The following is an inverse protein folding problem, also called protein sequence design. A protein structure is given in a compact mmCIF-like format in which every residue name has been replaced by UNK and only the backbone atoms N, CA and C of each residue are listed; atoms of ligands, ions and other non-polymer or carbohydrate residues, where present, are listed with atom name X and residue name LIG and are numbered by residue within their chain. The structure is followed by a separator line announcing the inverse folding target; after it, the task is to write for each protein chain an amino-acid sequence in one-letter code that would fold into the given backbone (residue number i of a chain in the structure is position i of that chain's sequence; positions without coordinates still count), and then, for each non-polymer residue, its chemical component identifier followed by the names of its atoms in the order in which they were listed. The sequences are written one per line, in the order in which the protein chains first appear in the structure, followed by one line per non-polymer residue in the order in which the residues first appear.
data_IF_631348044388
#
_entry.id   IF_631348044388
#
_cell.length_a   1.000
_cell.length_b   1.000
_cell.length_c   1.000
_cell.angle_alpha   90.00
_cell.angle_beta   90.00
_cell.angle_gamma   90.00
#
_symmetry.space_group_name_H-M   'P 1'
#
loop_
_entity.id
_entity.type
_entity.pdbx_description
1 polymer ?
#
# COMPACT_ATOMS: atom_id res chain seq x y z
N UNK A 1 -18.02 -8.91 19.77
CA UNK A 1 -19.10 -9.71 18.70
C UNK A 1 -20.34 -10.26 19.36
N UNK A 2 -21.45 -10.36 18.58
CA UNK A 2 -22.89 -10.49 18.70
C UNK A 2 -22.69 -11.91 17.59
N UNK A 3 -23.86 -12.18 17.33
CA UNK A 3 -24.01 -13.13 16.16
C UNK A 3 -24.44 -13.14 15.03
N UNK A 4 -24.61 -11.51 14.92
CA UNK A 4 -24.97 -11.19 13.60
C UNK A 4 -24.22 -9.45 13.08
N UNK A 5 -23.06 -9.23 14.12
CA UNK A 5 -22.67 -8.23 14.30
C UNK A 5 -21.49 -8.23 14.85
N UNK A 6 -20.15 -7.22 14.36
CA UNK A 6 -19.16 -7.16 15.16
C UNK A 6 -19.23 -5.84 15.50
N UNK A 7 -18.38 -5.07 17.09
CA UNK A 7 -18.29 -3.80 17.00
C UNK A 7 -16.38 -3.83 17.15
N UNK A 8 -16.18 -2.59 16.31
CA UNK A 8 -14.53 -2.37 16.87
C UNK A 8 -14.56 -0.59 17.13
N UNK A 9 -13.51 -0.68 18.08
CA UNK A 9 -12.58 0.56 18.02
C UNK A 9 -11.55 1.33 16.99
N UNK A 10 -11.92 2.25 16.83
CA UNK A 10 -11.43 2.79 15.46
C UNK A 10 -10.18 4.02 16.55
N UNK A 11 -9.23 4.08 16.05
CA UNK A 11 -8.17 5.73 16.39
C UNK A 11 -8.38 6.54 15.19
N UNK A 12 -8.37 7.73 15.55
CA UNK A 12 -9.05 9.20 15.23
C UNK A 12 -7.71 9.32 14.23
N UNK A 13 -6.65 8.59 14.17
CA UNK A 13 -5.48 8.71 13.23
C UNK A 13 -6.09 7.61 12.17
N UNK A 14 -6.73 6.55 12.36
CA UNK A 14 -7.02 5.78 10.98
C UNK A 14 -8.23 6.12 10.34
N UNK A 15 -9.37 7.21 11.26
CA UNK A 15 -10.20 7.91 10.64
C UNK A 15 -9.32 8.93 9.36
N UNK A 16 -8.37 9.73 9.87
CA UNK A 16 -7.93 10.34 9.26
C UNK A 16 -7.50 10.12 8.05
N UNK A 17 -6.56 9.16 7.92
CA UNK A 17 -5.58 8.45 6.88
C UNK A 17 -6.48 7.50 6.07
N UNK A 18 -7.29 7.25 6.15
CA UNK A 18 -8.30 6.10 5.55
C UNK A 18 -9.83 6.59 5.16
N UNK A 19 -10.34 5.98 4.39
CA UNK A 19 -11.42 6.48 3.78
C UNK A 19 -13.10 5.99 4.61
N UNK A 20 -12.05 5.30 6.07
CA UNK A 20 -13.48 4.94 7.06
C UNK A 20 -14.35 5.86 7.69
N UNK A 21 -13.45 7.29 8.17
CA UNK A 21 -13.85 8.30 8.23
C UNK A 21 -15.25 8.82 6.99
N UNK A 22 -15.51 8.31 6.32
CA UNK A 22 -16.03 9.14 5.04
C UNK A 22 -17.49 7.68 5.06
N UNK A 23 -17.67 6.78 5.70
CA UNK A 23 -18.69 5.85 5.66
C UNK A 23 -19.82 5.90 6.87
N UNK A 24 -20.56 5.46 5.89
CA UNK A 24 -22.24 5.69 6.80
C UNK A 24 -22.88 4.83 6.94
N UNK A 25 -23.98 5.08 7.51
CA UNK A 25 -24.91 3.65 7.80
C UNK A 25 -25.28 3.68 6.23
N UNK A 26 -25.40 1.77 6.44
CA UNK A 26 -25.57 1.47 4.97
C UNK A 26 -24.15 1.25 4.12
N UNK A 27 -23.17 1.45 4.29
CA UNK A 27 -21.94 1.64 3.27
C UNK A 27 -21.65 -0.19 3.57
N UNK A 28 -21.04 -0.49 2.53
CA UNK A 28 -20.50 -1.93 2.44
C UNK A 28 -19.21 -1.57 3.03
N UNK A 29 -18.15 -3.28 3.52
CA UNK A 29 -16.95 -2.95 3.45
C UNK A 29 -16.55 -4.66 3.32
N UNK A 30 -15.15 -4.50 2.64
CA UNK A 30 -15.15 -5.85 2.87
C UNK A 30 -14.45 -6.33 3.87
N UNK A 31 -14.32 -7.41 4.56
CA UNK A 31 -14.22 -8.46 5.64
C UNK A 31 -13.21 -9.43 5.57
N UNK A 32 -12.00 -9.70 6.25
CA UNK A 32 -11.30 -10.98 6.10
C UNK A 32 -10.90 -11.01 7.25
N UNK A 33 -10.70 -12.48 7.39
CA UNK A 33 -9.93 -12.68 8.90
C UNK A 33 -8.34 -12.24 8.65
N UNK A 34 -8.16 -11.93 9.46
CA UNK A 34 -7.09 -11.95 10.16
C UNK A 34 -6.05 -13.17 9.69
N UNK A 35 -4.30 -12.91 9.25
CA UNK A 35 -4.09 -13.78 8.67
C UNK A 35 -3.16 -14.68 9.82
N UNK A 36 -3.36 -16.16 9.23
CA UNK A 36 -2.56 -16.74 10.54
C UNK A 36 -1.38 -17.57 9.60
N UNK A 37 -0.65 -18.18 10.26
CA UNK A 37 0.49 -19.10 9.74
C UNK A 37 0.15 -20.28 9.26
N UNK A 38 -1.45 -20.61 9.71
CA UNK A 38 -1.69 -22.11 9.69
C UNK A 38 -2.38 -22.02 8.46
N UNK A 39 -2.68 -20.74 7.52
CA UNK A 39 -3.59 -20.92 6.57
C UNK A 39 -2.78 -20.58 5.43
N UNK A 40 -3.58 -21.06 3.74
CA UNK A 40 -2.61 -20.57 2.96
C UNK A 40 -2.70 -18.99 2.35
N UNK A 41 -1.86 -18.85 2.18
CA UNK A 41 -1.32 -17.20 1.40
C UNK A 41 -2.20 -17.27 0.23
N UNK A 42 -3.32 -16.70 -0.15
CA UNK A 42 -4.05 -16.20 -1.50
C UNK A 42 -3.63 -15.52 -2.19
N UNK A 43 -2.68 -14.10 -1.57
CA UNK A 43 -2.39 -13.28 -2.44
C UNK A 43 -1.35 -12.70 -1.47
N UNK A 44 -0.28 -11.18 -1.23
CA UNK A 44 0.54 -11.07 0.03
C UNK A 44 -0.22 -10.88 1.09
N UNK A 45 1.23 -10.86 2.24
CA UNK A 45 1.14 -10.36 3.01
C UNK A 45 0.10 -8.97 3.36
N UNK A 46 -1.20 -8.87 3.60
CA UNK A 46 -2.09 -8.18 4.06
C UNK A 46 -2.26 -7.70 5.87
N UNK A 47 -1.51 -6.60 5.94
CA UNK A 47 -1.71 -6.66 7.84
C UNK A 47 -3.06 -5.39 8.45
N UNK A 48 -3.80 -4.78 7.23
CA UNK A 48 -4.99 -3.75 7.70
C UNK A 48 -3.79 -2.43 7.70
N UNK A 49 -2.91 -2.00 7.57
CA UNK A 49 -1.69 -1.02 7.83
C UNK A 49 -1.84 -0.03 6.35
N UNK A 50 -3.19 0.73 6.54
CA UNK A 50 -3.34 1.36 5.34
C UNK A 50 -1.78 2.95 5.23
N UNK A 51 -1.67 3.07 3.76
CA UNK A 51 -0.54 3.90 4.04
C UNK A 51 -1.39 4.98 3.32
N UNK A 52 -2.07 4.91 2.37
CA UNK A 52 -2.75 6.12 1.93
C UNK A 52 -4.10 5.80 1.08
N UNK A 53 -4.52 7.15 0.64
CA UNK A 53 -5.92 6.69 -0.23
C UNK A 53 -5.31 6.86 -1.56
N UNK A 54 -6.16 6.26 -2.34
CA UNK A 54 -6.76 6.45 -4.17
C UNK A 54 -7.75 7.21 -4.44
N UNK A 55 -7.94 7.37 -5.75
CA UNK A 55 -9.26 7.68 -6.48
C UNK A 55 -8.94 6.81 -7.32
N UNK A 56 -10.46 5.70 -7.91
CA UNK A 56 -10.78 5.13 -8.59
C UNK A 56 -11.12 6.52 -10.07
N UNK A 57 -10.23 6.52 -11.01
CA UNK A 57 -10.17 7.41 -12.38
C UNK A 57 -10.82 6.89 -13.50
N UNK A 58 -10.84 5.81 -13.37
CA UNK A 58 -11.37 4.70 -14.62
C UNK A 58 -11.85 3.32 -14.21
N UNK A 59 -13.08 2.74 -14.95
CA UNK A 59 -13.47 1.38 -14.96
C UNK A 59 -13.79 0.96 -16.40
N UNK A 60 -13.11 0.13 -16.83
CA UNK A 60 -13.71 -0.41 -18.28
C UNK A 60 -13.74 -1.94 -17.96
N UNK A 61 -14.83 -2.38 -19.18
CA UNK A 61 -14.73 -3.71 -19.44
C UNK A 61 -13.79 -4.17 -20.38
N UNK A 62 -13.15 -5.03 -20.12
CA UNK A 62 -12.57 -5.81 -21.50
C UNK A 62 -12.81 -7.86 -21.18
N UNK A 63 -13.70 -8.10 -21.89
CA UNK A 63 -14.19 -9.83 -22.21
C UNK A 63 -14.37 -9.37 -20.81
N UNK A 64 -14.07 -10.46 -20.17
CA UNK A 64 -14.46 -11.00 -18.38
C UNK A 64 -14.10 -10.24 -17.79
N UNK A 65 -13.19 -9.48 -17.49
CA UNK A 65 -12.42 -8.51 -16.60
C UNK A 65 -13.19 -7.00 -16.90
N UNK A 66 -12.92 -6.62 -15.46
CA UNK A 66 -12.99 -4.86 -15.82
C UNK A 66 -11.36 -4.34 -14.94
N UNK A 67 -11.03 -3.21 -15.77
CA UNK A 67 -9.99 -2.74 -15.50
C UNK A 67 -10.50 -1.77 -14.48
N UNK A 68 -9.52 -1.53 -13.72
CA UNK A 68 -10.01 -0.31 -12.58
C UNK A 68 -8.47 0.39 -12.53
N UNK A 69 -8.32 1.55 -13.09
CA UNK A 69 -7.44 2.92 -13.14
C UNK A 69 -7.26 3.33 -11.41
N UNK A 70 -6.34 3.77 -10.90
CA UNK A 70 -6.43 4.58 -9.84
C UNK A 70 -5.18 5.32 -9.63
N UNK A 71 -5.48 6.42 -9.31
CA UNK A 71 -4.39 7.38 -9.10
C UNK A 71 -4.15 7.42 -7.82
N UNK A 72 -2.88 7.46 -7.14
CA UNK A 72 -2.55 7.46 -5.60
C UNK A 72 -1.10 8.77 -5.91
N UNK A 73 -0.76 9.19 -5.06
CA UNK A 73 0.09 9.79 -4.22
C UNK A 73 1.34 9.02 -4.71
N UNK A 74 2.57 10.00 -4.98
CA UNK A 74 3.71 9.75 -5.08
C UNK A 74 4.39 8.32 -4.04
N UNK A 75 4.15 8.97 -2.43
CA UNK A 75 4.41 8.47 -1.62
C UNK A 75 4.27 6.60 -1.36
N UNK A 76 2.82 6.60 -2.14
CA UNK A 76 2.10 5.38 -2.32
C UNK A 76 2.82 4.64 -3.77
N UNK A 77 3.08 5.42 -4.84
CA UNK A 77 3.19 4.90 -5.78
C UNK A 77 4.52 4.07 -6.04
N UNK A 78 5.05 4.92 -5.39
CA UNK A 78 6.79 4.25 -5.38
C UNK A 78 6.92 2.85 -4.63
N UNK A 79 5.92 2.56 -4.30
CA UNK A 79 6.09 1.15 -3.83
C UNK A 79 5.17 0.19 -4.01
N UNK A 80 4.76 0.71 -5.69
CA UNK A 80 3.82 -0.60 -6.48
C UNK A 80 4.60 -0.81 -7.55
N UNK A 81 4.71 -2.32 -7.96
CA UNK A 81 5.33 -2.17 -9.00
C UNK A 81 4.60 -3.37 -10.28
N UNK A 82 4.23 -3.08 -11.08
CA UNK A 82 4.11 -4.33 -12.39
C UNK A 82 4.10 -5.52 -11.98
N UNK A 83 3.38 -6.11 -12.30
CA UNK A 83 3.20 -7.40 -11.69
C UNK A 83 3.18 -8.28 -10.12
N UNK A 84 3.62 -6.66 -9.07
CA UNK A 84 3.50 -6.86 -7.66
C UNK A 84 1.93 -6.94 -7.57
N UNK A 85 1.67 -6.49 -6.58
CA UNK A 85 0.49 -7.27 -5.47
C UNK A 85 0.52 -5.49 -4.64
N UNK A 86 -0.80 -5.13 -4.48
CA UNK A 86 -1.55 -4.01 -3.96
C UNK A 86 -2.80 -4.24 -3.40
N UNK A 87 -2.68 -3.97 -2.15
CA UNK A 87 -4.48 -3.76 -1.14
C UNK A 87 -5.06 -2.87 -1.49
N UNK A 88 -6.44 -3.20 -2.22
CA UNK A 88 -7.52 -1.87 -2.44
C UNK A 88 -8.45 -2.44 -1.62
N UNK A 89 -8.97 -1.59 -0.73
CA UNK A 89 -9.99 -1.91 0.32
C UNK A 89 -9.51 -3.00 1.37
N UNK A 90 -8.66 -3.88 1.33
CA UNK A 90 -8.85 -5.17 1.78
C UNK A 90 -8.37 -6.15 0.97
N UNK A 91 -8.83 -5.77 -0.59
CA UNK A 91 -8.36 -6.98 -1.21
C UNK A 91 -7.08 -6.93 -2.00
N UNK A 92 -6.26 -8.08 -1.95
CA UNK A 92 -4.62 -8.17 -2.76
C UNK A 92 -5.62 -8.53 -3.96
N UNK A 93 -4.84 -7.49 -4.82
CA UNK A 93 -4.50 -7.57 -6.92
C UNK A 93 -3.32 -7.60 -6.88
N UNK A 94 -3.46 -8.02 -7.93
CA UNK A 94 -2.14 -7.75 -9.29
C UNK A 94 -2.29 -7.15 -9.66
N UNK A 95 -1.04 -6.26 -9.78
CA UNK A 95 -0.49 -4.71 -10.46
C UNK A 95 -0.41 -5.02 -12.17
N UNK A 96 -1.46 -4.70 -12.64
CA UNK A 96 -1.15 -4.87 -14.65
C UNK A 96 -0.54 -4.04 -14.94
N UNK A 97 -0.69 -2.77 -14.32
CA UNK A 97 0.27 -1.67 -14.63
C UNK A 97 0.32 -0.69 -14.11
N UNK A 98 1.69 0.37 -13.75
CA UNK A 98 1.37 1.32 -12.94
C UNK A 98 2.75 2.34 -13.48
N UNK A 99 2.45 3.72 -13.23
CA UNK A 99 3.31 4.81 -13.88
C UNK A 99 3.75 5.83 -12.69
N UNK A 100 3.95 6.83 -12.79
CA UNK A 100 4.39 7.70 -11.44
C UNK A 100 3.42 8.90 -11.44
N UNK A 101 1.85 8.55 -11.74
CA UNK A 101 0.74 8.97 -11.36
C UNK A 101 -0.48 7.91 -11.26
N UNK A 102 -0.75 7.14 -11.57
CA UNK A 102 -1.74 5.79 -11.63
C UNK A 102 -0.99 3.97 -11.87
N UNK A 103 -1.94 3.67 -10.86
CA UNK A 103 -2.10 2.39 -11.40
C UNK A 103 -3.03 1.54 -12.21
N UNK A 104 -2.97 0.18 -12.34
CA UNK A 104 -4.30 -0.43 -12.87
C UNK A 104 -4.59 -1.91 -12.58
N UNK A 105 -5.34 -2.57 -11.91
CA UNK A 105 -5.47 -3.52 -12.15
C UNK A 105 -6.75 -4.17 -12.73
N UNK A 106 -6.77 -5.20 -12.99
CA UNK A 106 -7.46 -6.37 -13.67
C UNK A 106 -8.70 -7.24 -12.81
N UNK A 107 -9.87 -7.03 -12.64
CA UNK A 107 -10.63 -7.33 -11.79
C UNK A 107 -11.67 -9.03 -12.88
N UNK A 108 -11.31 -10.11 -12.20
CA UNK A 108 -12.00 -11.22 -12.60
C UNK A 108 -13.13 -11.13 -12.48
N UNK A 109 -13.92 -11.85 -12.68
CA UNK A 109 -15.60 -12.36 -12.15
C UNK A 109 -15.48 -12.85 -10.58
N UNK A 110 -14.88 -13.62 -10.63
CA UNK A 110 -14.98 -14.12 -9.02
C UNK A 110 -14.60 -13.03 -8.33
N UNK A 111 -13.66 -11.91 -8.28
CA UNK A 111 -13.24 -11.25 -7.40
C UNK A 111 -14.34 -9.90 -7.51
N UNK A 112 -14.75 -9.31 -8.91
CA UNK A 112 -16.06 -8.64 -8.73
C UNK A 112 -17.39 -9.20 -7.74
N UNK A 113 -18.04 -10.45 -7.97
CA UNK A 113 -18.81 -10.92 -6.87
C UNK A 113 -18.82 -11.26 -5.56
N UNK A 114 -17.65 -11.44 -4.55
CA UNK A 114 -17.11 -11.65 -3.58
C UNK A 114 -16.62 -10.21 -3.22
N UNK A 115 -16.76 -9.00 -3.80
CA UNK A 115 -16.10 -8.11 -3.02
C UNK A 115 -16.82 -6.65 -3.48
N UNK A 116 -16.73 -5.81 -2.70
CA UNK A 116 -17.21 -4.19 -2.92
C UNK A 116 -16.84 -3.39 -4.04
N UNK A 117 -15.36 -3.87 -4.44
CA UNK A 117 -14.46 -2.57 -5.53
C UNK A 117 -15.29 -2.35 -6.83
N UNK A 118 -16.35 -3.47 -7.30
CA UNK A 118 -17.25 -3.10 -8.76
C UNK A 118 -18.18 -2.29 -8.36
N UNK A 119 -19.00 -2.16 -7.05
CA UNK A 119 -20.03 -1.57 -6.35
C UNK A 119 -19.58 -0.24 -6.61
N UNK A 120 -18.14 0.29 -6.62
CA UNK A 120 -17.70 1.52 -6.59
C UNK A 120 -17.88 2.25 -8.40
N UNK A 121 -17.63 3.49 -8.18
CA UNK A 121 -17.45 4.31 -9.80
C UNK A 121 -16.03 5.20 -9.44
N UNK A 122 -15.62 5.67 -10.80
CA UNK A 122 -14.74 7.10 -10.91
C UNK A 122 -15.59 8.21 -10.16
N UNK A 123 -14.10 7.95 -9.44
CA UNK A 123 -14.24 9.90 -8.54
C UNK A 123 -14.49 9.22 -7.16
N UNK A 124 -14.76 7.74 -6.74
CA UNK A 124 -14.67 7.16 -5.63
C UNK A 124 -13.32 7.27 -4.84
N UNK A 125 -13.54 6.94 -3.80
CA UNK A 125 -11.79 6.92 -2.61
C UNK A 125 -11.75 5.63 -2.11
N UNK A 126 -10.43 5.00 -2.15
CA UNK A 126 -10.22 3.53 -1.99
C UNK A 126 -9.00 4.10 -0.88
N UNK A 127 -8.90 2.84 0.12
CA UNK A 127 -7.87 2.66 1.02
C UNK A 127 -6.48 1.85 0.15
N UNK A 128 -5.49 2.44 0.60
CA UNK A 128 -4.35 1.41 -0.75
C UNK A 128 -3.49 0.98 0.75
N UNK A 129 -3.01 -0.04 0.77
CA UNK A 129 -1.61 -0.45 1.51
C UNK A 129 -1.00 -1.16 0.64
N UNK A 130 -0.03 -1.30 0.73
CA UNK A 130 1.28 -1.38 0.16
C UNK A 130 1.99 -2.94 0.32
N UNK A 131 2.74 -3.73 -0.45
CA UNK A 131 3.50 -4.57 -0.06
C UNK A 131 4.49 -4.13 1.04
N UNK A 132 4.37 -4.78 2.63
CA UNK A 132 5.53 -4.33 3.39
C UNK A 132 7.31 -5.33 2.90
N UNK A 133 7.24 -5.66 2.19
CA UNK A 133 8.71 -5.84 1.52
C UNK A 133 9.58 -4.87 0.71
N UNK A 134 8.44 -3.95 -0.08
CA UNK A 134 8.79 -2.78 -0.85
C UNK A 134 9.72 -1.33 0.54
N UNK A 135 8.86 -1.49 1.69
CA UNK A 135 9.15 -0.77 2.64
C UNK A 135 10.48 -0.97 3.35
N UNK A 136 10.24 -2.53 3.53
CA UNK A 136 11.72 -2.73 4.49
C UNK A 136 12.92 -2.62 3.34
N UNK A 137 12.98 -3.31 2.48
CA UNK A 137 13.88 -2.99 0.95
C UNK A 137 14.45 -1.70 1.32
N UNK A 138 13.30 -0.50 0.85
CA UNK A 138 13.58 0.88 1.02
C UNK A 138 14.47 1.43 2.32
N UNK A 139 13.77 0.87 3.11
CA UNK A 139 14.49 1.06 5.16
C UNK A 139 16.36 0.56 4.94
N UNK A 140 16.19 -0.38 4.59
CA UNK A 140 17.85 -1.13 4.57
C UNK A 140 18.99 -0.47 3.54
N UNK A 141 18.15 0.09 2.67
CA UNK A 141 19.28 0.42 1.49
C UNK A 141 19.62 1.97 2.26
N UNK A 142 18.40 2.85 2.66
CA UNK A 142 19.08 3.83 2.91
C UNK A 142 19.91 4.05 4.68
N UNK A 143 19.76 2.88 5.31
CA UNK A 143 20.63 2.16 6.67
C UNK A 143 21.94 2.35 6.16
N UNK A 144 22.70 1.67 4.83
CA UNK A 144 23.48 1.26 4.45
C UNK A 144 24.40 2.84 4.10
N UNK A 145 23.44 3.44 3.12
CA UNK A 145 23.85 4.67 2.73
C UNK A 145 24.35 5.79 3.99
N UNK A 146 23.86 5.92 4.87
CA UNK A 146 23.89 6.52 6.18
C UNK A 146 24.98 6.40 6.84
N UNK A 147 25.61 4.60 7.21
CA UNK A 147 26.76 4.22 7.55
C UNK A 147 27.75 4.36 6.89
N UNK A 148 27.90 4.29 5.34
CA UNK A 148 28.85 4.81 4.61
C UNK A 148 29.23 6.63 4.63
N UNK A 149 28.00 7.22 4.87
CA UNK A 149 28.65 8.84 5.01
C UNK A 149 28.99 9.35 6.06
N UNK A 150 28.87 8.35 6.99
CA UNK A 150 29.09 8.51 8.85
C UNK A 150 30.34 8.39 8.39
N UNK A 151 31.20 7.29 7.86
CA UNK A 151 32.34 6.33 7.85
C UNK A 151 33.14 7.30 7.12
N UNK A 152 32.77 8.22 6.14
CA UNK A 152 33.34 8.90 4.93
C UNK A 152 33.98 9.97 5.41
N UNK A 153 32.72 10.44 6.75
CA UNK A 153 33.22 11.93 7.46
C UNK A 153 34.72 11.67 8.70
N UNK A 154 34.58 10.40 9.40
CA UNK A 154 35.96 10.09 10.19
C UNK A 154 37.04 9.84 9.03
N UNK A 155 37.18 10.00 7.54
CA UNK A 155 38.29 9.98 6.63
C UNK A 155 39.47 11.00 7.83
N UNK A 156 40.65 10.29 8.09
CA UNK A 156 41.60 11.18 7.89
C UNK A 156 42.04 12.10 6.88
N UNK A 157 41.95 13.09 7.09
CA UNK A 157 42.74 14.09 5.59
C UNK A 157 43.83 14.68 5.81
N UNK A 158 44.42 14.70 5.28
CA UNK A 158 45.82 15.70 5.08
C UNK A 158 46.02 17.16 5.54
N UNK A 159 44.87 17.29 5.42
CA UNK A 159 44.20 18.88 6.65
C UNK A 159 44.49 18.61 7.75
N UNK A 160 43.61 17.30 8.35
CA UNK A 160 43.89 17.11 9.81
C UNK A 160 45.12 16.69 10.01
N UNK A 161 45.80 15.81 9.70
CA UNK A 161 47.62 15.54 9.67
C UNK A 161 48.15 16.61 10.12
N UNK A 162 47.96 18.10 9.03
CA UNK A 162 48.76 19.09 8.95
C UNK A 162 48.47 19.61 10.37
N UNK A 163 47.37 19.95 10.65
CA UNK A 163 46.79 20.95 11.96
C UNK A 163 47.02 20.29 13.40
N UNK A 164 47.21 18.87 13.27
CA UNK A 164 47.35 18.06 14.44
C UNK A 164 49.53 17.65 14.48
N UNK A 165 49.76 18.46 13.40
CA UNK A 165 51.66 18.27 13.42
C UNK A 165 51.93 16.56 13.15
N UNK A 166 51.57 16.22 12.13
CA UNK A 166 51.90 14.80 11.75
C UNK A 166 52.48 15.38 9.95
N UNK A 167 52.10 16.40 9.63
CA UNK A 167 52.80 16.76 8.19
C UNK A 167 53.58 18.16 8.59
#
# INVERSE_FOLDING_TARGET
MGKDYFEADVMAETMRRSKLGSLSQGSRVNLERALSLQTRLGGHIVSGHIDGTGTITRMEREDNAVWVTVTAEPTVLKYIIEKGSITIDGISLTVAYVDDTCFRVSIIPHTAEETTLLTQKAGDTVNLECDMLGKYVERLLHFEQTTEEQTSKIAITSSYLAEHGFL
#
